data_IF_368041055930
#
_entry.id   IF_368041055930
#
_cell.length_a   1.000
_cell.length_b   1.000
_cell.length_c   1.000
_cell.angle_alpha   90.00
_cell.angle_beta   90.00
_cell.angle_gamma   90.00
#
_symmetry.space_group_name_H-M   'P 1'
#
loop_
_entity.id
_entity.type
_entity.pdbx_description
1 polymer ?
#
# COMPACT_ATOMS: atom_id res chain seq x y z
N UNK A 1 0.20 5.50 -20.20
CA UNK A 1 -0.41 4.23 -20.40
C UNK A 1 -0.27 3.16 -19.34
N UNK A 2 -1.48 2.20 -18.85
CA UNK A 2 -1.48 1.47 -17.61
C UNK A 2 -0.80 0.19 -18.79
N UNK A 3 -0.47 -0.49 -17.49
CA UNK A 3 0.68 -1.71 -17.63
C UNK A 3 -0.13 -2.62 -16.59
N UNK A 4 0.77 -3.42 -16.42
CA UNK A 4 0.31 -4.86 -15.65
C UNK A 4 0.25 -3.92 -14.00
N UNK A 5 -0.75 -5.43 -13.53
CA UNK A 5 -1.21 -5.14 -12.02
C UNK A 5 -0.31 -6.05 -11.73
N UNK A 6 0.84 -5.67 -10.01
CA UNK A 6 1.36 -6.64 -9.55
C UNK A 6 0.70 -6.40 -8.19
N UNK A 7 0.22 -7.71 -7.97
CA UNK A 7 -0.19 -8.19 -6.42
C UNK A 7 0.92 -8.64 -5.88
N UNK A 8 0.71 -7.63 -4.42
CA UNK A 8 1.48 -7.98 -3.08
C UNK A 8 0.45 -9.22 -2.26
N UNK A 9 0.77 -9.92 -1.77
CA UNK A 9 0.64 -11.34 -0.89
C UNK A 9 0.11 -10.15 0.25
N UNK A 10 -0.79 -10.55 0.98
CA UNK A 10 -1.19 -9.88 2.41
C UNK A 10 -0.06 -9.91 3.49
N UNK A 11 0.02 -8.49 4.08
CA UNK A 11 0.81 -8.53 5.28
C UNK A 11 0.14 -7.96 6.08
N UNK A 12 0.75 -8.51 7.41
CA UNK A 12 0.31 -8.10 8.69
C UNK A 12 0.86 -6.29 9.32
N UNK A 13 0.28 -5.21 9.66
CA UNK A 13 1.18 -4.42 10.21
C UNK A 13 0.98 -4.30 11.08
N UNK A 14 1.57 -3.95 12.53
CA UNK A 14 1.22 -3.59 13.89
C UNK A 14 0.42 -2.48 13.90
N UNK A 15 -0.09 -2.17 14.38
CA UNK A 15 -1.17 -0.82 14.61
C UNK A 15 -0.74 -0.81 16.40
N UNK A 16 -1.47 0.81 16.56
CA UNK A 16 -1.08 1.10 17.97
C UNK A 16 -2.06 -0.39 18.97
N UNK A 17 -1.80 -0.40 20.32
CA UNK A 17 -2.53 -0.87 21.27
C UNK A 17 -2.96 -2.88 21.16
N UNK A 18 -2.31 -3.01 20.32
CA UNK A 18 -1.89 -4.52 20.28
C UNK A 18 -2.74 -4.93 19.22
N UNK A 19 -3.36 -4.39 18.43
CA UNK A 19 -4.14 -4.57 17.31
C UNK A 19 -3.08 -4.90 16.20
N UNK A 20 -3.38 -5.19 14.45
CA UNK A 20 -2.60 -5.66 13.73
C UNK A 20 -3.82 -5.10 12.21
N UNK A 21 -3.10 -4.94 11.53
CA UNK A 21 -3.81 -4.70 10.47
C UNK A 21 -3.73 -5.84 9.46
N UNK A 22 -4.87 -6.85 8.56
CA UNK A 22 -3.73 -7.25 7.54
C UNK A 22 -4.20 -6.70 5.93
N UNK A 23 -3.22 -6.56 5.45
CA UNK A 23 -3.69 -5.73 4.34
C UNK A 23 -2.76 -6.52 2.90
N UNK A 24 -3.94 -6.43 2.02
CA UNK A 24 -3.31 -6.62 0.71
C UNK A 24 -2.86 -5.58 -0.26
N UNK A 25 -2.54 -5.71 -1.46
CA UNK A 25 -2.36 -4.77 -2.12
C UNK A 25 -1.82 -5.03 -3.89
N UNK A 26 -2.48 -4.07 -4.95
CA UNK A 26 -2.35 -4.26 -6.29
C UNK A 26 -1.85 -3.31 -6.49
N UNK A 27 -0.92 -2.85 -7.28
CA UNK A 27 -0.53 -1.66 -7.88
C UNK A 27 0.01 -1.67 -9.33
N UNK A 28 -0.92 -0.43 -9.75
CA UNK A 28 -0.97 -0.43 -11.19
C UNK A 28 0.47 0.46 -11.46
N UNK A 29 0.95 -0.45 -12.32
CA UNK A 29 2.08 0.11 -13.29
C UNK A 29 2.12 0.65 -14.35
N UNK A 30 3.06 1.53 -14.71
CA UNK A 30 3.36 1.72 -16.08
C UNK A 30 3.68 0.88 -17.20
N UNK A 31 3.37 0.86 -18.61
CA UNK A 31 3.81 -0.06 -19.29
C UNK A 31 5.22 -0.65 -19.72
N UNK A 32 5.92 1.07 -19.36
CA UNK A 32 7.35 0.96 -19.51
C UNK A 32 7.65 0.50 -18.27
N UNK A 33 7.22 0.16 -16.76
CA UNK A 33 7.58 -0.73 -15.73
C UNK A 33 7.72 -2.25 -15.90
N UNK A 34 9.60 -2.66 -15.93
CA UNK A 34 9.32 -4.26 -16.12
C UNK A 34 9.44 -4.87 -15.33
N UNK A 35 9.44 -5.98 -15.87
CA UNK A 35 9.20 -7.51 -15.34
C UNK A 35 9.36 -7.94 -13.97
N UNK A 36 10.55 -7.11 -13.98
CA UNK A 36 11.69 -7.22 -12.35
C UNK A 36 10.73 -6.11 -11.62
N UNK A 37 10.28 -6.21 -11.60
CA UNK A 37 9.65 -5.12 -10.60
C UNK A 37 9.88 -5.00 -9.06
N UNK A 38 10.56 -4.19 -8.56
CA UNK A 38 10.76 -4.89 -6.48
C UNK A 38 10.30 -4.46 -6.06
N UNK A 39 9.31 -4.99 -5.28
CA UNK A 39 8.22 -4.95 -4.64
C UNK A 39 8.66 -4.19 -2.98
N UNK A 40 10.25 -4.34 -2.54
CA UNK A 40 10.44 -4.08 -1.51
C UNK A 40 10.27 -3.08 -0.51
N UNK A 41 10.33 -1.81 -1.83
CA UNK A 41 10.04 -0.43 -1.20
C UNK A 41 8.41 -0.31 -1.03
N UNK A 42 7.65 -1.08 -2.02
CA UNK A 42 6.35 -0.59 -1.33
C UNK A 42 6.08 -1.28 -0.42
N UNK A 43 6.60 -2.31 0.27
CA UNK A 43 6.10 -3.06 0.79
C UNK A 43 6.76 -2.44 2.77
N UNK A 44 8.30 -1.62 2.09
CA UNK A 44 8.96 -0.75 3.21
C UNK A 44 7.81 0.44 3.79
N UNK A 45 7.52 0.77 2.55
CA UNK A 45 6.65 2.33 2.43
C UNK A 45 4.99 1.69 3.42
N UNK A 46 4.45 0.80 3.36
CA UNK A 46 3.06 0.06 4.15
C UNK A 46 3.59 0.15 5.11
N UNK A 47 4.67 -0.33 5.62
CA UNK A 47 5.49 -1.25 7.36
C UNK A 47 5.39 0.70 7.70
N UNK A 48 6.41 2.02 7.23
CA UNK A 48 6.49 3.13 7.61
C UNK A 48 5.85 3.85 7.63
N UNK A 49 4.60 3.64 6.78
CA UNK A 49 3.32 4.81 7.05
C UNK A 49 2.11 3.89 7.97
N UNK A 50 1.73 2.81 7.72
CA UNK A 50 0.88 2.15 8.93
C UNK A 50 1.25 1.58 10.17
N UNK A 51 2.53 1.41 10.06
CA UNK A 51 2.79 1.10 11.69
C UNK A 51 2.58 2.02 13.49
N UNK A 52 1.66 1.74 14.35
CA UNK A 52 1.92 2.31 15.16
C UNK A 52 -0.16 3.20 14.79
N UNK A 53 -0.17 2.97 14.15
CA UNK A 53 -1.48 3.87 13.96
C UNK A 53 -2.84 3.52 14.61
N UNK A 54 -3.29 4.35 15.05
CA UNK A 54 -4.74 3.98 15.91
C UNK A 54 -5.34 3.35 14.58
N UNK A 55 -6.44 1.93 15.30
CA UNK A 55 -7.72 1.08 14.36
C UNK A 55 -8.35 2.24 13.71
N UNK A 56 -8.78 3.38 14.51
CA UNK A 56 -9.79 4.26 14.21
C UNK A 56 -9.25 4.94 13.10
N UNK A 57 -7.81 5.29 12.76
CA UNK A 57 -7.57 6.47 11.69
C UNK A 57 -7.57 5.60 10.41
N UNK A 58 -7.63 4.67 10.78
CA UNK A 58 -7.58 3.43 9.19
C UNK A 58 -8.46 2.76 8.59
N UNK A 59 -9.45 2.90 9.72
CA UNK A 59 -10.91 1.81 9.23
C UNK A 59 -12.00 2.49 8.83
N UNK A 60 -12.19 4.17 9.05
CA UNK A 60 -12.94 4.54 8.48
C UNK A 60 -12.77 5.03 6.88
N UNK A 61 -14.11 4.91 6.29
CA UNK A 61 -13.83 5.16 4.59
C UNK A 61 -13.04 6.09 4.64
N UNK A 62 -12.78 7.40 5.06
CA UNK A 62 -11.79 9.07 5.10
C UNK A 62 -10.40 8.42 5.31
N UNK A 63 -10.14 7.44 6.34
CA UNK A 63 -8.84 7.12 7.00
C UNK A 63 -8.18 5.90 5.94
N UNK A 64 -9.26 5.19 5.45
CA UNK A 64 -8.79 4.08 4.41
C UNK A 64 -8.12 5.11 3.01
N UNK A 65 -8.99 5.92 2.34
CA UNK A 65 -9.08 6.93 1.50
C UNK A 65 -7.47 7.76 1.67
N UNK A 66 -7.40 7.96 2.87
CA UNK A 66 -5.91 8.82 3.41
C UNK A 66 -4.97 8.06 3.31
N UNK A 67 -4.69 6.73 3.28
CA UNK A 67 -4.08 5.65 3.28
C UNK A 67 -3.75 5.70 2.20
N UNK A 68 -4.53 5.48 1.35
CA UNK A 68 -4.36 5.27 -0.34
C UNK A 68 -3.70 6.43 -0.69
N UNK A 69 -4.07 8.01 -0.30
CA UNK A 69 -3.31 8.67 -1.21
C UNK A 69 -1.81 8.47 -0.72
N UNK A 70 -1.83 8.71 0.53
CA UNK A 70 -0.35 8.76 1.13
C UNK A 70 0.73 7.57 0.46
N UNK A 71 0.14 6.39 0.61
CA UNK A 71 0.69 5.41 -0.45
C UNK A 71 0.87 5.52 -1.82
N UNK A 72 0.39 6.08 -2.77
CA UNK A 72 0.15 6.53 -4.14
C UNK A 72 1.31 7.46 -4.27
N UNK A 73 1.40 8.02 -3.01
CA UNK A 73 2.32 9.71 -2.99
C UNK A 73 3.38 9.16 -3.04
N UNK A 74 3.90 8.17 -1.68
CA UNK A 74 5.41 7.63 -1.93
C UNK A 74 5.33 6.32 -2.76
N UNK A 75 4.87 5.30 -3.43
CA UNK A 75 5.17 5.06 -4.09
C UNK A 75 5.32 5.60 -5.50
N UNK A 76 4.58 6.75 -6.28
CA UNK A 76 5.28 7.33 -6.82
C UNK A 76 7.13 7.96 -6.87
N UNK A 77 6.87 8.18 -5.89
CA UNK A 77 8.41 8.95 -5.47
C UNK A 77 9.47 7.80 -5.40
N UNK A 78 9.09 6.85 -4.84
CA UNK A 78 9.97 5.98 -4.70
C UNK A 78 10.47 5.51 -5.43
N UNK A 79 9.22 5.43 -7.19
CA UNK A 79 9.36 4.31 -8.44
C UNK A 79 9.54 4.91 -9.51
N UNK A 80 10.10 6.68 -9.22
CA UNK A 80 10.02 7.53 -10.37
C UNK A 80 8.68 7.66 -11.38
N UNK A 81 7.99 7.77 -11.00
CA UNK A 81 6.12 7.93 -11.61
C UNK A 81 5.78 6.32 -11.91
N UNK A 82 6.65 5.05 -11.73
CA UNK A 82 6.30 4.24 -12.43
C UNK A 82 5.11 3.42 -11.77
N UNK A 83 4.57 3.66 -10.68
CA UNK A 83 3.63 3.27 -9.89
C UNK A 83 2.13 4.07 -9.96
N UNK A 84 1.29 3.78 -11.03
CA UNK A 84 -0.17 5.18 -10.97
C UNK A 84 -0.73 4.68 -10.17
N UNK A 85 -0.96 3.89 -9.41
CA UNK A 85 -2.47 3.97 -8.29
C UNK A 85 -2.54 2.45 -7.26
N UNK A 86 -3.19 2.66 -6.37
CA UNK A 86 -2.71 1.36 -5.27
C UNK A 86 -4.57 1.38 -5.61
N UNK A 87 -4.54 -0.43 -5.17
CA UNK A 87 -5.65 -1.10 -5.27
C UNK A 87 -5.78 -1.96 -3.77
N UNK A 88 -6.66 -1.85 -2.95
CA UNK A 88 -6.24 -2.43 -2.06
C UNK A 88 -7.70 -4.01 -1.91
N UNK A 89 -6.66 -5.08 -1.78
CA UNK A 89 -7.32 -6.44 -2.13
C UNK A 89 -7.77 -6.60 -0.68
N UNK A 90 -6.77 -6.62 0.54
CA UNK A 90 -7.52 -7.13 1.53
C UNK A 90 -7.05 -5.96 2.62
N UNK A 91 -7.97 -5.78 3.50
CA UNK A 91 -7.81 -4.77 4.40
C UNK A 91 -8.72 -5.33 5.82
N UNK A 92 -8.05 -5.77 6.52
CA UNK A 92 -8.59 -6.88 7.96
C UNK A 92 -8.30 -5.89 8.92
N UNK A 93 -8.90 -5.47 10.39
CA UNK A 93 -8.08 -5.03 11.43
C UNK A 93 -8.59 -6.25 12.46
N UNK A 94 -8.00 -6.67 13.35
CA UNK A 94 -7.67 -7.53 14.26
C UNK A 94 -7.10 -7.36 15.87
#
# INVERSE_FOLDING_TARGET
VPGAIVQLEPMNVNLASGKYLRLGLGLQLTEDAGAEFDVTRAKDAVISLLSGRKVDDVTTPEGREAVRAALEEQLATAYGGDVLGVYFTDFVTQ
#
